data_IF_024249715953
#
_entry.id   IF_024249715953
#
_cell.length_a   1.000
_cell.length_b   1.000
_cell.length_c   1.000
_cell.angle_alpha   90.00
_cell.angle_beta   90.00
_cell.angle_gamma   90.00
#
_symmetry.space_group_name_H-M   'P 1'
#
loop_
_entity.id
_entity.type
_entity.pdbx_description
1 polymer ?
#
# COMPACT_ATOMS: atom_id res chain seq x y z
N UNK A 1 -22.19 -11.61 5.31
CA UNK A 1 -21.37 -11.32 5.67
C UNK A 1 -20.26 -11.10 4.52
N UNK A 2 -20.68 -9.53 3.91
CA UNK A 2 -19.67 -9.32 2.89
C UNK A 2 -17.97 -9.41 3.32
N UNK A 3 -17.23 -10.13 2.84
CA UNK A 3 -15.56 -9.78 2.69
C UNK A 3 -15.52 -8.68 1.99
N UNK A 4 -15.39 -7.40 2.97
CA UNK A 4 -14.81 -6.31 2.60
C UNK A 4 -13.79 -5.21 2.95
N UNK A 5 -12.69 -6.79 3.32
CA UNK A 5 -11.91 -5.98 3.89
C UNK A 5 -10.65 -6.12 2.88
N UNK A 6 -10.47 -4.83 2.32
CA UNK A 6 -9.49 -4.20 1.74
C UNK A 6 -9.14 -3.22 2.21
N UNK A 7 -9.13 -3.24 3.69
CA UNK A 7 -8.48 -2.42 4.96
C UNK A 7 -7.55 -3.25 5.67
N UNK A 8 -6.62 -2.81 6.08
CA UNK A 8 -5.59 -3.16 6.77
C UNK A 8 -5.51 -1.73 8.15
N UNK A 9 -5.05 -3.29 9.68
CA UNK A 9 -4.59 -1.87 10.62
C UNK A 9 -3.30 -1.92 10.60
N UNK A 10 -2.45 -0.79 10.22
CA UNK A 10 -1.36 -0.27 10.53
C UNK A 10 -0.87 -0.12 11.79
N UNK A 11 -0.01 -0.60 12.54
CA UNK A 11 0.75 -0.39 14.00
C UNK A 11 2.05 0.47 13.99
N UNK A 12 1.66 1.60 14.25
CA UNK A 12 3.33 2.20 14.36
C UNK A 12 4.36 2.28 15.44
N UNK A 13 4.91 2.56 15.13
CA UNK A 13 6.29 2.02 16.92
C UNK A 13 5.80 3.10 18.00
N UNK A 14 4.54 3.77 18.23
CA UNK A 14 4.04 4.20 19.13
C UNK A 14 2.43 3.38 19.95
N UNK A 15 2.57 1.72 18.78
CA UNK A 15 1.72 1.57 19.04
C UNK A 15 0.02 2.02 18.92
N UNK A 16 0.18 2.80 17.97
CA UNK A 16 -0.90 2.88 17.73
C UNK A 16 -1.53 2.32 16.52
N UNK A 17 -2.79 2.11 16.29
CA UNK A 17 -3.50 1.65 15.84
C UNK A 17 -3.76 2.68 14.19
N UNK A 18 -3.75 2.13 13.19
CA UNK A 18 -4.37 3.14 12.00
C UNK A 18 -4.95 2.57 10.94
N UNK A 19 -6.54 2.67 10.95
CA UNK A 19 -6.89 2.24 9.70
C UNK A 19 -6.41 2.35 8.39
N UNK A 20 -6.14 1.93 7.60
CA UNK A 20 -5.41 2.12 6.32
C UNK A 20 -6.66 1.55 5.21
N UNK A 21 -7.03 2.00 4.36
CA UNK A 21 -7.51 1.47 3.04
C UNK A 21 -6.51 0.79 1.84
N UNK A 22 -6.69 -0.35 1.77
CA UNK A 22 -5.64 -1.06 0.88
C UNK A 22 -6.32 0.00 -0.70
N UNK A 23 -5.25 0.08 -1.86
CA UNK A 23 -5.55 0.92 -3.24
C UNK A 23 -5.84 -0.39 -3.82
N UNK A 24 -4.30 -0.82 -3.66
CA UNK A 24 -3.67 -2.24 -4.41
C UNK A 24 -2.64 -2.95 -4.11
N UNK A 25 -2.66 -3.90 -4.43
CA UNK A 25 -1.17 -5.11 -3.63
C UNK A 25 -0.50 -5.63 -4.87
N UNK A 26 0.90 -5.87 -5.02
CA UNK A 26 1.47 -6.61 -6.19
C UNK A 26 2.57 -7.71 -5.49
N UNK A 27 3.11 -9.18 -5.84
CA UNK A 27 3.85 -9.73 -5.53
C UNK A 27 5.37 -9.15 -6.15
N UNK A 28 6.39 -8.89 -5.87
CA UNK A 28 7.31 -9.07 -6.52
C UNK A 28 8.25 -10.37 -6.18
N UNK A 29 8.35 -11.43 -7.59
CA UNK A 29 9.10 -12.72 -7.17
C UNK A 29 10.65 -12.22 -7.45
N UNK A 30 11.22 -11.32 -7.53
CA UNK A 30 12.38 -10.50 -7.42
C UNK A 30 13.19 -10.40 -6.06
N UNK A 31 12.38 -10.05 -5.30
CA UNK A 31 12.62 -10.11 -3.96
C UNK A 31 11.89 -10.57 -2.94
N UNK A 32 10.46 -11.34 -3.13
CA UNK A 32 10.13 -12.57 -2.41
C UNK A 32 9.34 -12.00 -1.29
N UNK A 33 8.60 -10.63 -1.55
CA UNK A 33 7.56 -9.74 -0.75
C UNK A 33 7.16 -9.16 -1.68
N UNK A 34 5.65 -9.13 -0.83
CA UNK A 34 4.53 -7.98 -1.40
C UNK A 34 4.65 -6.80 -1.01
N UNK A 35 4.09 -5.65 -1.93
CA UNK A 35 3.86 -4.47 -1.75
C UNK A 35 2.45 -4.24 -1.72
N UNK A 36 2.02 -3.16 -0.94
CA UNK A 36 0.69 -2.65 -0.46
C UNK A 36 1.16 -1.54 -0.69
N UNK A 37 -0.24 -0.82 -1.51
CA UNK A 37 -0.46 0.50 -1.46
C UNK A 37 -1.72 1.21 -0.52
N UNK A 38 -1.53 1.89 0.32
CA UNK A 38 -2.46 2.00 1.13
C UNK A 38 -2.69 3.14 1.75
N UNK A 39 -4.05 3.86 1.81
CA UNK A 39 -3.88 5.69 2.50
C UNK A 39 -4.80 5.11 3.58
N UNK A 40 -4.56 6.29 4.73
CA UNK A 40 -5.44 6.30 6.06
C UNK A 40 -6.76 6.57 6.08
N UNK A 41 -7.45 5.49 6.09
CA UNK A 41 -9.31 5.74 6.46
C UNK A 41 -9.54 6.83 7.56
N UNK A 42 -9.79 8.14 7.06
CA UNK A 42 -10.51 8.84 8.58
C UNK A 42 -9.39 9.81 7.77
N UNK A 43 -8.26 9.93 6.92
CA UNK A 43 -7.34 11.14 6.12
C UNK A 43 -8.50 11.68 5.62
N UNK A 44 -9.67 12.36 5.96
CA UNK A 44 -10.20 13.59 5.03
C UNK A 44 -8.61 14.13 4.86
N UNK A 45 -8.02 13.64 3.91
CA UNK A 45 -6.90 14.39 3.71
C UNK A 45 -7.15 16.40 3.18
N UNK A 46 -7.79 16.96 3.65
CA UNK A 46 -7.63 18.47 3.39
C UNK A 46 -6.06 18.77 4.01
N UNK A 47 -5.18 17.92 3.29
CA UNK A 47 -4.14 19.20 2.78
C UNK A 47 -4.30 20.00 2.23
N UNK A 48 -3.71 21.30 2.33
CA UNK A 48 -4.36 22.15 1.66
C UNK A 48 -5.01 22.44 0.05
N UNK A 49 -4.25 21.56 -0.59
CA UNK A 49 -4.91 20.65 -1.94
C UNK A 49 -5.46 19.68 -2.45
N UNK A 50 -6.32 19.23 -1.42
CA UNK A 50 -7.09 18.32 -1.57
C UNK A 50 -6.80 16.75 -2.17
N UNK A 51 -4.98 16.72 -2.16
CA UNK A 51 -4.68 15.44 -2.45
C UNK A 51 -4.77 14.56 -1.21
N UNK A 52 -5.12 12.88 -1.90
CA UNK A 52 -4.50 11.86 -0.76
C UNK A 52 -3.38 11.27 -0.76
N UNK A 53 -2.47 11.30 -0.10
CA UNK A 53 -1.17 10.91 0.03
C UNK A 53 -1.49 9.46 0.15
N UNK A 54 -0.55 8.71 -0.67
CA UNK A 54 -0.50 7.32 -1.20
C UNK A 54 0.66 6.95 -0.63
N UNK A 55 0.58 5.80 0.67
CA UNK A 55 1.56 4.93 1.24
C UNK A 55 1.96 3.95 0.53
N UNK A 56 2.93 3.23 0.02
CA UNK A 56 3.60 2.29 -0.11
C UNK A 56 4.35 1.26 1.10
N UNK A 57 4.35 0.54 0.98
CA UNK A 57 5.31 -0.52 2.20
C UNK A 57 5.14 -1.85 1.68
N UNK A 58 6.33 -2.86 1.88
CA UNK A 58 6.41 -4.02 1.70
C UNK A 58 5.96 -4.83 2.89
N UNK A 59 4.57 -5.61 2.34
CA UNK A 59 4.60 -6.69 3.07
C UNK A 59 5.47 -7.91 3.13
N UNK A 60 5.60 -8.53 4.60
CA UNK A 60 6.39 -10.18 4.60
C UNK A 60 5.37 -10.70 4.93
N UNK A 61 4.76 -11.62 4.37
CA UNK A 61 4.14 -12.85 5.24
C UNK A 61 4.76 -13.30 6.26
N UNK A 62 4.23 -13.56 7.72
CA UNK A 62 5.14 -14.34 8.56
C UNK A 62 4.95 -15.84 8.41
N UNK A 63 5.21 -16.74 8.91
CA UNK A 63 5.57 -17.83 8.89
C UNK A 63 3.91 -18.79 9.97
N UNK A 64 3.92 -19.19 9.30
CA UNK A 64 2.19 -20.08 9.54
C UNK A 64 1.67 -19.88 10.33
N UNK A 65 1.60 -18.71 11.74
CA UNK A 65 1.07 -18.43 12.96
C UNK A 65 1.47 -17.15 13.06
N UNK A 66 2.42 -16.40 12.27
CA UNK A 66 3.39 -15.07 12.67
C UNK A 66 2.60 -13.74 11.89
N UNK A 67 2.03 -12.68 12.44
CA UNK A 67 1.46 -11.66 12.12
C UNK A 67 2.58 -11.01 10.91
N UNK A 68 2.22 -10.93 9.32
CA UNK A 68 3.08 -10.45 8.40
C UNK A 68 3.69 -8.98 8.91
N UNK A 69 4.84 -9.09 8.50
CA UNK A 69 5.55 -7.58 9.43
C UNK A 69 5.66 -6.22 7.88
N UNK A 70 5.57 -5.78 7.99
CA UNK A 70 5.15 -4.14 6.86
C UNK A 70 6.83 -3.69 7.19
N UNK A 71 7.36 -3.28 5.87
CA UNK A 71 8.50 -3.10 6.05
C UNK A 71 8.46 -1.75 4.99
N UNK A 72 9.25 -0.34 5.89
CA UNK A 72 9.38 0.53 4.19
C UNK A 72 10.08 0.51 3.50
N UNK A 73 9.83 1.06 2.32
CA UNK A 73 10.87 0.25 1.13
C UNK A 73 11.79 1.98 1.43
N UNK A 74 13.28 1.12 1.21
CA UNK A 74 14.70 1.88 1.29
C UNK A 74 15.22 1.65 0.79
N UNK A 75 15.28 1.16 -1.12
CA UNK A 75 16.52 1.04 -1.93
C UNK A 75 15.43 1.78 -3.22
N UNK A 76 16.17 2.16 -3.93
CA UNK A 76 15.94 2.97 -5.41
C UNK A 76 15.57 1.60 -6.14
N UNK A 77 16.25 0.42 -5.95
CA UNK A 77 15.42 -0.77 -6.71
C UNK A 77 13.83 -1.08 -6.67
N UNK A 78 13.31 -1.35 -5.51
CA UNK A 78 12.07 -1.23 -5.50
C UNK A 78 11.02 -0.18 -5.32
N UNK A 79 11.79 1.16 -5.40
CA UNK A 79 11.03 2.37 -5.43
C UNK A 79 10.98 2.65 -7.01
N UNK A 80 11.58 2.32 -8.31
CA UNK A 80 11.77 2.29 -9.29
C UNK A 80 10.28 1.23 -9.84
N UNK A 81 10.84 0.00 -9.45
CA UNK A 81 9.59 -1.36 -9.71
C UNK A 81 8.29 -0.36 -9.32
N UNK A 82 7.92 0.24 -7.67
CA UNK A 82 6.63 0.35 -7.89
C UNK A 82 6.22 1.62 -8.43
N UNK A 83 7.18 2.53 -8.88
CA UNK A 83 6.78 3.68 -9.97
C UNK A 83 6.42 3.47 -11.21
N UNK A 84 7.23 2.38 -11.89
CA UNK A 84 6.91 1.13 -12.64
C UNK A 84 5.48 0.81 -12.89
N UNK A 85 5.22 0.57 -11.73
CA UNK A 85 3.63 -0.52 -11.74
C UNK A 85 2.87 0.67 -11.26
N UNK A 86 3.32 1.49 -10.57
CA UNK A 86 2.08 2.70 -10.28
C UNK A 86 1.47 3.45 -11.29
N UNK A 87 2.83 3.56 -11.88
CA UNK A 87 2.60 4.73 -13.53
C UNK A 87 2.07 3.73 -14.40
N UNK A 88 1.75 1.89 -14.85
CA UNK A 88 0.93 1.06 -15.61
C UNK A 88 -0.55 1.68 -14.63
N UNK A 89 -0.25 1.74 -13.59
CA UNK A 89 -1.66 1.72 -13.24
C UNK A 89 -2.36 2.93 -13.29
N UNK A 90 -1.82 4.22 -12.84
CA UNK A 90 -2.61 5.51 -13.46
C UNK A 90 -2.60 5.39 -15.17
N UNK A 91 -1.66 4.61 -15.76
CA UNK A 91 -2.03 4.94 -17.36
C UNK A 91 -3.33 4.08 -17.62
N UNK A 92 -3.39 2.98 -17.22
CA UNK A 92 -4.51 2.26 -17.23
C UNK A 92 -5.59 2.99 -16.93
N UNK A 93 -5.79 3.61 -15.56
CA UNK A 93 -7.34 4.47 -15.24
C UNK A 93 -7.61 5.25 -16.12
N UNK A 94 -6.58 6.48 -16.48
CA UNK A 94 -6.75 7.62 -17.89
C UNK A 94 -7.07 6.52 -19.27
N UNK A 95 -6.68 5.58 -19.56
CA UNK A 95 -6.67 5.16 -20.67
C UNK A 95 -8.42 4.61 -21.13
N UNK A 96 -9.18 4.04 -20.04
CA UNK A 96 -10.09 3.72 -19.81
C UNK A 96 -11.38 4.85 -20.08
N UNK A 97 -10.85 5.80 -20.07
CA UNK A 97 -11.66 7.02 -20.86
C UNK A 97 -11.76 6.88 -22.21
N UNK A 98 -11.67 6.63 -23.12
CA UNK A 98 -11.70 6.72 -24.62
C UNK A 98 -12.90 6.50 -25.35
#
# INVERSE_FOLDING_TARGET
MEHGDRHITVVDEHGNEQLCEILFTFESDDFGKSYVFYYPVGAEAEDEDGETEVHVSAFIPGDENEEGELLPIETEEEWDMIEEVWNTFCAEQEEGEA
#
